data_IF_071614808468
#
_entry.id   IF_071614808468
#
_cell.length_a   1.000
_cell.length_b   1.000
_cell.length_c   1.000
_cell.angle_alpha   90.00
_cell.angle_beta   90.00
_cell.angle_gamma   90.00
#
_symmetry.space_group_name_H-M   'P 1'
#
loop_
_entity.id
_entity.type
_entity.pdbx_description
1 polymer ?
#
# COMPACT_ATOMS: atom_id res chain seq x y z
N UNK A 1 6.07 31.29 -19.00
CA UNK A 1 5.39 29.79 -19.10
C UNK A 1 5.37 28.92 -17.54
N UNK A 2 6.93 29.06 -16.76
CA UNK A 2 6.79 28.39 -15.32
C UNK A 2 5.46 29.18 -14.23
N UNK A 3 4.66 30.50 -15.12
CA UNK A 3 3.74 31.05 -13.78
C UNK A 3 2.33 30.31 -14.53
N UNK A 4 2.18 29.62 -15.78
CA UNK A 4 0.91 29.04 -15.95
C UNK A 4 0.66 28.11 -14.83
N UNK A 5 -0.96 28.02 -14.21
CA UNK A 5 -0.88 27.33 -13.71
C UNK A 5 -1.42 25.87 -14.30
N UNK A 6 -2.58 26.09 -15.14
CA UNK A 6 -2.61 24.72 -16.07
C UNK A 6 -1.34 24.29 -16.39
N UNK A 7 -0.47 24.58 -16.83
CA UNK A 7 0.84 24.21 -17.14
C UNK A 7 1.45 23.38 -16.15
N UNK A 8 1.22 23.71 -14.65
CA UNK A 8 1.81 23.04 -13.55
C UNK A 8 0.47 21.95 -13.39
N UNK A 9 -0.41 21.98 -13.16
CA UNK A 9 -1.82 21.21 -13.35
C UNK A 9 -1.51 20.17 -14.21
N UNK A 10 -1.24 20.09 -15.66
CA UNK A 10 -1.42 19.01 -16.52
C UNK A 10 0.40 17.93 -16.33
N UNK A 11 1.13 18.93 -15.60
CA UNK A 11 2.18 18.14 -14.48
C UNK A 11 2.03 17.32 -13.88
N UNK A 12 1.03 17.67 -12.84
CA UNK A 12 0.76 16.70 -11.90
C UNK A 12 -0.09 15.74 -12.46
N UNK A 13 -1.53 16.36 -13.40
CA UNK A 13 -1.94 14.99 -13.83
C UNK A 13 -1.38 13.58 -14.02
N UNK A 14 -0.02 14.60 -15.12
CA UNK A 14 0.58 13.12 -16.05
C UNK A 14 1.66 12.47 -14.83
N UNK A 15 1.79 13.21 -13.52
CA UNK A 15 2.44 12.00 -12.31
C UNK A 15 1.89 11.54 -11.78
N UNK A 16 0.34 12.04 -11.34
CA UNK A 16 -1.11 11.01 -10.64
C UNK A 16 -1.18 9.71 -12.07
N UNK A 17 -1.44 9.98 -12.91
CA UNK A 17 -1.25 8.44 -13.74
C UNK A 17 -0.07 7.65 -14.12
N UNK A 18 1.02 8.26 -13.84
CA UNK A 18 1.90 7.03 -13.60
C UNK A 18 2.02 6.32 -12.27
N UNK A 19 1.48 7.13 -11.21
CA UNK A 19 1.35 6.71 -9.40
C UNK A 19 0.34 5.91 -9.58
N UNK A 20 -0.81 6.15 -10.38
CA UNK A 20 -1.66 5.25 -10.22
C UNK A 20 -1.34 3.69 -11.20
N UNK A 21 -0.65 3.77 -12.27
CA UNK A 21 0.32 2.76 -13.01
C UNK A 21 0.52 1.81 -11.62
N UNK A 22 1.91 2.83 -11.03
CA UNK A 22 2.57 2.14 -10.17
C UNK A 22 2.50 1.59 -8.72
N UNK A 23 1.45 1.94 -8.37
CA UNK A 23 0.06 1.59 -7.48
C UNK A 23 -0.51 0.14 -7.69
N UNK A 24 -1.27 0.01 -9.28
CA UNK A 24 -1.57 -1.15 -9.39
C UNK A 24 -0.76 -2.41 -9.62
N UNK A 25 0.72 -1.81 -10.44
CA UNK A 25 1.65 -2.66 -10.24
C UNK A 25 1.80 -3.90 -8.56
N UNK A 26 1.80 -2.78 -7.56
CA UNK A 26 2.13 -2.88 -6.78
C UNK A 26 0.99 -3.76 -5.95
N UNK A 27 -0.01 -3.87 -6.38
CA UNK A 27 -1.61 -4.49 -6.24
C UNK A 27 -1.45 -5.56 -6.55
N UNK A 28 -0.66 -5.94 -7.54
CA UNK A 28 -0.66 -7.21 -8.14
C UNK A 28 0.44 -8.23 -7.66
N UNK A 29 1.51 -7.35 -7.47
CA UNK A 29 2.55 -8.07 -6.40
C UNK A 29 1.65 -8.64 -4.79
N UNK A 30 0.91 -7.64 -4.71
CA UNK A 30 0.64 -8.11 -3.12
C UNK A 30 -0.50 -9.37 -3.65
N UNK A 31 -1.26 -8.89 -4.56
CA UNK A 31 -2.43 -10.67 -4.83
C UNK A 31 -1.40 -11.90 -4.96
N UNK A 32 -0.14 -11.57 -5.49
CA UNK A 32 0.78 -13.05 -5.75
C UNK A 32 0.71 -13.62 -4.89
N UNK A 33 1.28 -12.33 -3.59
CA UNK A 33 1.69 -12.70 -2.17
C UNK A 33 0.52 -13.20 -0.98
N UNK A 34 -0.34 -12.97 -1.28
CA UNK A 34 -1.97 -13.74 -0.90
C UNK A 34 -1.81 -14.78 -1.16
N UNK A 35 -2.20 -15.11 -2.47
CA UNK A 35 -2.28 -16.48 -3.18
C UNK A 35 -0.85 -17.19 -2.30
N UNK A 36 -0.29 -17.28 -2.21
CA UNK A 36 1.03 -17.86 -1.53
C UNK A 36 0.85 -18.09 -0.06
N UNK A 37 0.52 -16.78 0.76
CA UNK A 37 0.47 -16.81 1.90
C UNK A 37 -1.18 -17.67 2.09
N UNK A 38 -2.48 -17.61 1.51
CA UNK A 38 -3.19 -18.02 1.58
C UNK A 38 -2.80 -19.81 1.69
N UNK A 39 -2.62 -20.25 0.07
CA UNK A 39 -2.29 -21.52 -0.10
C UNK A 39 -1.17 -21.64 1.34
N UNK A 40 -0.37 -21.20 2.05
CA UNK A 40 0.74 -21.65 3.46
C UNK A 40 0.16 -21.64 4.53
N UNK A 41 -1.22 -21.14 4.87
CA UNK A 41 -1.70 -20.82 5.66
C UNK A 41 -1.19 -19.70 6.73
N UNK A 42 -0.61 -18.84 6.20
CA UNK A 42 0.47 -17.65 6.63
C UNK A 42 -0.89 -16.81 6.91
N UNK A 43 -0.78 -15.38 7.94
CA UNK A 43 -1.32 -14.58 8.48
C UNK A 43 -1.09 -13.39 6.96
N UNK A 44 -2.27 -12.94 6.60
CA UNK A 44 -2.33 -11.99 5.85
C UNK A 44 -1.20 -10.58 6.23
N UNK A 45 -1.56 -9.94 7.64
CA UNK A 45 -1.07 -9.00 8.24
C UNK A 45 0.21 -9.30 9.10
N UNK A 46 1.55 -8.59 9.04
CA UNK A 46 2.16 -9.13 9.74
C UNK A 46 3.58 -7.83 9.73
N UNK A 47 2.57 -7.06 11.12
CA UNK A 47 3.40 -5.60 11.56
C UNK A 47 4.18 -5.66 11.40
N UNK A 48 5.63 -6.59 11.73
CA UNK A 48 7.01 -6.18 11.53
C UNK A 48 7.21 -5.40 9.80
N UNK A 49 6.50 -6.64 8.85
CA UNK A 49 6.68 -6.25 7.61
C UNK A 49 6.52 -5.04 7.37
N UNK A 50 5.31 -4.34 8.00
CA UNK A 50 4.90 -2.80 7.81
C UNK A 50 5.64 -2.04 8.21
N UNK A 51 6.56 -2.50 9.52
CA UNK A 51 7.31 -1.45 10.42
C UNK A 51 8.76 -1.42 9.54
N UNK A 52 8.92 -2.54 9.25
CA UNK A 52 10.51 -2.55 8.12
C UNK A 52 10.15 -1.56 6.96
N UNK A 53 8.92 -1.58 5.89
CA UNK A 53 8.38 -1.48 4.91
C UNK A 53 8.78 0.82 5.13
N UNK A 54 7.90 0.50 6.75
CA UNK A 54 7.56 2.45 6.53
C UNK A 54 8.99 3.06 7.43
N UNK A 55 9.89 2.34 7.79
CA UNK A 55 11.29 2.74 8.06
C UNK A 55 12.05 2.94 6.73
N UNK A 56 12.42 1.74 6.01
CA UNK A 56 12.61 2.29 4.68
C UNK A 56 12.37 3.28 3.81
N UNK A 57 11.17 3.74 4.29
CA UNK A 57 10.46 4.71 3.35
C UNK A 57 10.94 6.40 3.85
N UNK A 58 10.86 6.36 5.30
CA UNK A 58 11.38 7.09 5.59
C UNK A 58 13.10 7.39 5.56
N UNK A 59 13.69 6.42 5.62
CA UNK A 59 15.32 6.29 5.11
C UNK A 59 15.38 6.91 3.73
N UNK A 60 14.41 6.91 2.54
CA UNK A 60 14.43 7.15 1.51
C UNK A 60 14.22 8.59 1.24
N UNK A 61 13.25 8.86 2.51
CA UNK A 61 12.65 10.28 2.07
C UNK A 61 13.47 10.91 1.58
N UNK A 62 13.80 11.76 0.70
CA UNK A 62 14.91 13.20 0.70
C UNK A 62 13.66 14.27 -0.20
N UNK A 63 12.84 13.99 -0.41
CA UNK A 63 11.68 15.09 -1.11
C UNK A 63 11.55 16.45 0.32
N UNK A 64 10.14 16.75 -0.84
CA UNK A 64 9.32 18.41 0.53
C UNK A 64 8.65 17.63 1.32
N UNK A 65 8.18 16.37 1.55
CA UNK A 65 7.28 16.13 2.14
C UNK A 65 8.42 16.15 3.28
N UNK A 66 7.29 16.15 4.83
CA UNK A 66 7.62 15.67 5.91
C UNK A 66 7.39 13.57 6.08
N UNK A 67 8.73 13.19 6.97
CA UNK A 67 8.73 11.52 6.58
C UNK A 67 7.27 11.18 6.95
N UNK A 68 6.93 12.03 8.15
CA UNK A 68 5.52 11.46 8.91
C UNK A 68 4.41 10.87 7.88
N UNK A 69 4.59 12.44 6.72
CA UNK A 69 3.15 12.47 5.68
C UNK A 69 3.88 11.39 4.76
N UNK A 70 5.10 11.05 4.15
CA UNK A 70 5.63 9.96 3.53
C UNK A 70 5.44 8.50 3.76
N UNK A 71 5.48 8.64 5.09
CA UNK A 71 5.06 7.02 6.02
C UNK A 71 3.20 7.29 5.89
N UNK A 72 2.72 8.43 6.64
CA UNK A 72 1.12 7.96 6.30
C UNK A 72 0.49 7.73 5.05
N UNK A 73 1.21 7.98 3.77
CA UNK A 73 0.41 7.78 2.66
C UNK A 73 1.21 6.35 2.35
N UNK A 74 1.77 5.86 2.25
CA UNK A 74 2.78 4.78 2.31
C UNK A 74 1.88 3.57 2.95
N UNK A 75 1.37 3.97 4.39
CA UNK A 75 0.78 2.91 5.08
C UNK A 75 -0.71 2.39 4.61
N UNK A 76 -1.17 4.04 4.34
CA UNK A 76 -2.77 3.90 3.07
C UNK A 76 -2.53 2.80 1.92
N UNK A 77 -1.65 2.92 1.79
CA UNK A 77 -0.83 1.97 0.09
C UNK A 77 -0.92 0.26 0.69
N UNK A 78 -0.58 0.57 1.65
CA UNK A 78 -0.10 -0.79 2.79
C UNK A 78 -1.95 -1.83 3.08
N UNK A 79 -2.46 -0.72 3.44
CA UNK A 79 -3.65 -1.09 4.24
C UNK A 79 -4.56 -1.63 3.02
N UNK A 80 -4.88 -0.74 2.05
CA UNK A 80 -5.36 -1.00 0.47
C UNK A 80 -5.36 -2.37 0.13
N UNK A 81 -3.90 -2.93 -0.12
CA UNK A 81 -2.76 -4.30 -0.55
C UNK A 81 -3.48 -5.19 0.07
N UNK A 82 -3.56 -4.85 1.87
CA UNK A 82 -3.74 -6.16 2.77
C UNK A 82 -5.37 -6.52 2.71
N UNK A 83 -6.30 -5.50 2.66
CA UNK A 83 -7.70 -5.52 1.87
C UNK A 83 -7.82 -6.07 0.23
N UNK A 84 -7.22 -6.04 -0.45
CA UNK A 84 -7.18 -6.36 -1.85
C UNK A 84 -6.96 -7.99 -1.74
N UNK A 85 -6.17 -8.75 -0.62
CA UNK A 85 -5.38 -9.49 -0.43
C UNK A 85 -6.46 -10.52 -0.15
N UNK A 86 -7.07 -9.96 1.28
CA UNK A 86 -8.47 -10.55 1.88
C UNK A 86 -9.54 -11.06 0.65
N UNK A 87 -10.03 -9.84 -0.05
CA UNK A 87 -11.13 -9.70 -0.67
C UNK A 87 -11.18 -10.87 -1.70
N UNK A 88 -9.80 -11.47 -1.85
CA UNK A 88 -9.56 -12.13 -3.06
C UNK A 88 -9.39 -13.75 -2.83
N UNK A 89 -9.00 -13.77 -1.39
CA UNK A 89 -9.07 -14.98 -0.43
C UNK A 89 -10.39 -15.40 -0.52
N UNK A 90 -11.39 -14.79 -0.08
CA UNK A 90 -12.75 -15.13 0.36
C UNK A 90 -13.59 -15.25 -1.25
N UNK A 91 -12.93 -14.66 -2.46
CA UNK A 91 -13.65 -15.04 -4.00
C UNK A 91 -13.05 -16.27 -4.30
N UNK A 92 -12.16 -16.95 -4.10
CA UNK A 92 -11.59 -18.49 -4.19
C UNK A 92 -11.51 -19.15 -3.82
N UNK A 93 -13.13 -19.02 -2.45
CA UNK A 93 -13.61 -20.11 -1.78
C UNK A 93 -12.27 -20.70 -0.67
N UNK A 94 -11.09 -20.01 -0.78
CA UNK A 94 -10.02 -20.19 0.47
C UNK A 94 -10.16 -19.97 1.85
N UNK A 95 -9.76 -20.08 2.85
CA UNK A 95 -9.82 -20.60 3.93
C UNK A 95 -9.23 -19.69 4.11
N UNK A 96 -10.01 -18.65 5.05
CA UNK A 96 -9.80 -17.19 5.61
C UNK A 96 -8.36 -17.12 6.21
N UNK A 97 -7.70 -16.63 6.25
CA UNK A 97 -6.23 -16.52 6.78
C UNK A 97 -6.22 -16.07 8.70
N UNK A 98 -5.51 -16.67 8.98
CA UNK A 98 -6.17 -16.62 10.86
C UNK A 98 -6.04 -15.06 11.28
N UNK A 99 -7.25 -14.44 11.16
CA UNK A 99 -6.85 -13.01 11.59
C UNK A 99 -6.10 -12.66 12.56
N UNK A 100 -4.93 -11.84 12.37
CA UNK A 100 -4.31 -11.14 13.80
C UNK A 100 -5.09 -10.20 14.39
N UNK A 101 -5.43 -10.41 15.52
CA UNK A 101 -6.14 -9.67 16.66
C UNK A 101 -6.61 -8.27 15.80
N UNK A 102 -7.94 -7.99 15.33
CA UNK A 102 -8.26 -7.06 15.08
C UNK A 102 -9.04 -6.01 16.56
N UNK A 103 -7.88 -5.55 17.05
CA UNK A 103 -8.04 -4.42 17.91
C UNK A 103 -8.06 -3.10 17.36
N UNK A 104 -8.91 -2.70 17.39
CA UNK A 104 -8.83 -0.96 16.44
C UNK A 104 -8.86 -0.06 17.43
N UNK A 105 -7.75 0.12 17.46
CA UNK A 105 -6.86 1.07 18.33
C UNK A 105 -7.26 2.82 17.56
N UNK A 106 -8.70 2.70 18.18
CA UNK A 106 -9.34 3.89 18.18
C UNK A 106 -8.39 5.59 18.49
N UNK A 107 -8.19 6.08 17.78
CA UNK A 107 -7.89 7.62 18.09
C UNK A 107 -9.14 8.25 17.42
#
# INVERSE_FOLDING_TARGET
MERDLDFWRAKIDALDDQILELLNERAQYALSVGKIKCAEGLPFHVPDRETLILNRIRELNGGPLSHEAAQRIFRQIIDESLRLEEDHAEKDDLPPSPLPDRKRETI
#
